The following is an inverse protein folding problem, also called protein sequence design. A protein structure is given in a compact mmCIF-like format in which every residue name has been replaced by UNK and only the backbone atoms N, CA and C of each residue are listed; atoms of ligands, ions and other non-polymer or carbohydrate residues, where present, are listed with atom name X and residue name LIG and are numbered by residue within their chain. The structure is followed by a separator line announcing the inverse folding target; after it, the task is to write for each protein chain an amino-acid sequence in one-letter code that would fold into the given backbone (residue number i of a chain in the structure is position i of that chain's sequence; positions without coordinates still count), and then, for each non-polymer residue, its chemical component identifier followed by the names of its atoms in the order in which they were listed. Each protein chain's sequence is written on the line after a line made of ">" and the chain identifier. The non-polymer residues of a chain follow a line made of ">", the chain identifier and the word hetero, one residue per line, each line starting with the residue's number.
data_IF_825628363555
#
_entry.id   IF_825628363555
#
_cell.length_a   1.000
_cell.length_b   1.000
_cell.length_c   1.000
_cell.angle_alpha   90.00
_cell.angle_beta   90.00
_cell.angle_gamma   90.00
#
_symmetry.space_group_name_H-M   'P 1'
#
loop_
_entity.id
_entity.type
_entity.pdbx_description
1 polymer ?
#
# COMPACT_ATOMS: atom_id res chain seq x y z
N UNK A 1 -25.10 35.15 0.42
CA UNK A 1 -25.14 33.39 1.28
C UNK A 1 -25.01 32.84 0.26
N UNK A 2 -24.06 31.98 -0.10
CA UNK A 2 -23.78 31.26 -1.74
C UNK A 2 -23.71 29.88 -1.30
N UNK A 3 -25.32 29.36 -2.57
CA UNK A 3 -25.30 27.66 -1.68
C UNK A 3 -23.89 27.27 -2.51
N UNK A 4 -23.36 26.26 -1.33
CA UNK A 4 -22.07 25.35 -2.10
C UNK A 4 -23.06 24.19 -2.17
N UNK A 5 -22.94 23.18 -3.89
CA UNK A 5 -22.96 22.47 -4.32
C UNK A 5 -23.35 21.22 -3.38
N UNK A 6 -23.72 20.47 -3.34
CA UNK A 6 -23.33 18.89 -2.55
C UNK A 6 -22.44 18.59 -2.63
N UNK A 7 -21.14 17.57 -2.21
CA UNK A 7 -20.66 17.04 -2.59
C UNK A 7 -21.00 15.66 -3.87
N UNK A 8 -20.50 15.24 -4.76
CA UNK A 8 -20.78 14.11 -6.05
C UNK A 8 -21.19 13.23 -4.85
N UNK A 9 -21.88 12.94 -5.52
CA UNK A 9 -22.39 11.09 -5.10
C UNK A 9 -21.09 9.98 -5.40
N UNK A 10 -21.09 8.85 -4.49
CA UNK A 10 -19.85 8.01 -4.69
C UNK A 10 -19.96 7.49 -6.23
N UNK A 11 -19.04 6.64 -6.90
CA UNK A 11 -19.32 6.02 -7.62
C UNK A 11 -20.10 5.37 -7.08
N UNK A 12 -21.03 3.98 -7.91
CA UNK A 12 -21.54 2.88 -7.85
C UNK A 12 -20.85 1.86 -7.20
N UNK A 13 -20.59 1.25 -6.39
CA UNK A 13 -19.71 0.45 -5.59
C UNK A 13 -19.82 -0.94 -6.69
N UNK A 14 -19.12 -1.13 -7.99
CA UNK A 14 -19.35 -2.26 -8.77
C UNK A 14 -19.62 -3.84 -8.00
N UNK A 15 -19.25 -3.95 -7.00
CA UNK A 15 -19.67 -5.16 -6.04
C UNK A 15 -20.33 -4.95 -4.82
N UNK A 16 -21.26 -5.48 -4.70
CA UNK A 16 -22.26 -5.21 -3.41
C UNK A 16 -21.55 -5.84 -1.85
N UNK A 17 -20.46 -6.91 -2.18
CA UNK A 17 -19.99 -7.51 -1.06
C UNK A 17 -19.27 -8.37 -1.21
N UNK A 18 -18.05 -8.65 -0.43
CA UNK A 18 -17.31 -9.58 -0.82
C UNK A 18 -17.63 -10.71 -1.68
N UNK A 19 -18.88 -11.37 -1.25
CA UNK A 19 -19.51 -12.50 -2.34
C UNK A 19 -19.48 -11.94 -3.46
N UNK A 20 -20.33 -11.47 -4.11
CA UNK A 20 -20.54 -11.09 -5.16
C UNK A 20 -19.42 -10.88 -5.97
N UNK A 21 -18.25 -10.21 -5.37
CA UNK A 21 -16.98 -9.83 -6.28
C UNK A 21 -16.30 -11.59 -6.31
N UNK A 22 -16.02 -12.63 -5.29
CA UNK A 22 -16.02 -14.03 -5.62
C UNK A 22 -16.87 -14.85 -6.57
N UNK A 23 -17.79 -14.52 -6.88
CA UNK A 23 -19.09 -15.16 -7.46
C UNK A 23 -18.69 -14.84 -9.30
N UNK A 24 -17.92 -13.46 -8.84
CA UNK A 24 -17.38 -12.86 -10.14
C UNK A 24 -16.02 -13.24 -11.14
N UNK A 25 -15.44 -13.52 -10.29
CA UNK A 25 -13.63 -13.50 -10.01
C UNK A 25 -13.34 -15.55 -10.37
N UNK A 26 -14.29 -16.32 -9.79
CA UNK A 26 -14.34 -18.02 -9.82
C UNK A 26 -14.09 -17.69 -11.45
N UNK A 27 -15.26 -17.88 -11.93
CA UNK A 27 -14.76 -18.09 -13.30
C UNK A 27 -14.51 -17.43 -14.53
N UNK A 28 -13.40 -16.44 -13.80
CA UNK A 28 -12.57 -16.03 -14.55
C UNK A 28 -11.00 -16.15 -14.40
N UNK A 29 -10.81 -16.61 -13.25
CA UNK A 29 -9.36 -16.71 -12.63
C UNK A 29 -9.04 -18.16 -12.65
N UNK A 30 -7.82 -18.82 -12.52
CA UNK A 30 -7.66 -20.13 -12.62
C UNK A 30 -7.70 -20.55 -11.14
N UNK A 31 -8.43 -21.50 -10.58
CA UNK A 31 -8.78 -22.18 -9.87
C UNK A 31 -7.87 -22.49 -8.65
N UNK A 32 -6.77 -23.15 -9.06
CA UNK A 32 -6.00 -23.39 -8.05
C UNK A 32 -5.17 -21.86 -7.94
N UNK A 33 -5.25 -20.57 -8.06
CA UNK A 33 -4.16 -19.66 -7.70
C UNK A 33 -5.63 -19.42 -7.07
N UNK A 34 -6.61 -18.96 -6.96
CA UNK A 34 -8.16 -18.35 -6.65
C UNK A 34 -7.59 -18.86 -5.48
N UNK A 35 -7.75 -20.27 -5.46
CA UNK A 35 -8.22 -21.06 -4.17
C UNK A 35 -7.04 -21.02 -3.36
N UNK A 36 -6.06 -20.48 -3.21
CA UNK A 36 -4.68 -20.02 -2.54
C UNK A 36 -4.82 -18.76 -1.69
N UNK A 37 -5.59 -17.64 -2.11
CA UNK A 37 -5.96 -16.43 -1.56
C UNK A 37 -6.33 -16.17 -0.33
N UNK A 38 -5.73 -15.80 1.08
CA UNK A 38 -6.09 -16.20 2.15
C UNK A 38 -5.63 -17.47 3.04
N UNK A 39 -5.21 -18.63 2.26
CA UNK A 39 -5.29 -19.37 2.46
C UNK A 39 -3.39 -19.99 2.91
N UNK A 40 -2.94 -19.47 2.09
CA UNK A 40 -1.48 -19.29 1.41
C UNK A 40 -0.60 -18.04 2.08
N UNK A 41 0.67 -18.42 3.20
CA UNK A 41 1.12 -17.29 3.68
C UNK A 41 1.40 -16.12 2.60
N UNK A 42 1.16 -15.02 2.99
CA UNK A 42 1.57 -13.82 2.59
C UNK A 42 0.44 -13.40 1.46
N UNK A 43 -0.69 -14.33 1.16
CA UNK A 43 -2.00 -13.79 0.20
C UNK A 43 -2.54 -13.23 1.12
N UNK A 44 -3.18 -12.19 0.10
CA UNK A 44 -4.93 -11.00 0.42
C UNK A 44 -6.03 -12.03 0.41
N UNK A 45 -7.43 -12.21 1.14
CA UNK A 45 -8.11 -12.82 0.80
C UNK A 45 -9.06 -11.58 -0.32
N UNK A 46 -10.50 -12.50 -0.55
CA UNK A 46 -11.29 -11.34 -1.38
C UNK A 46 -11.90 -10.32 -0.95
N UNK A 47 -12.36 -10.43 0.36
CA UNK A 47 -12.24 -9.15 1.27
C UNK A 47 -11.80 -8.36 1.48
N UNK A 48 -10.17 -8.46 1.59
CA UNK A 48 -9.05 -7.45 1.54
C UNK A 48 -9.51 -6.88 -0.02
N UNK A 49 -9.85 -7.75 -1.42
CA UNK A 49 -9.89 -6.97 -2.23
C UNK A 49 -10.91 -5.89 -2.46
N UNK A 50 -12.14 -6.88 -2.04
CA UNK A 50 -13.69 -5.98 -2.29
C UNK A 50 -13.14 -4.67 -1.59
N UNK A 51 -12.50 -4.25 -0.37
CA UNK A 51 -12.27 -2.84 0.67
C UNK A 51 -11.25 -1.96 -0.31
N UNK A 52 -10.33 -2.56 -0.79
CA UNK A 52 -9.65 -2.09 -2.01
C UNK A 52 -10.10 -1.63 -3.06
N UNK A 53 -11.30 -2.42 -3.67
CA UNK A 53 -12.44 -1.65 -4.91
C UNK A 53 -13.37 -0.55 -4.29
N UNK A 54 -13.59 -0.85 -2.98
CA UNK A 54 -14.44 -0.09 -2.63
C UNK A 54 -14.34 1.21 -1.98
N UNK A 55 -12.79 1.23 -1.51
CA UNK A 55 -12.28 2.89 -1.41
C UNK A 55 -11.59 3.28 -2.44
N UNK A 56 -12.05 2.61 -3.57
CA UNK A 56 -11.44 3.26 -4.41
C UNK A 56 -9.47 3.14 -4.89
N UNK A 57 -9.26 2.57 -3.75
CA UNK A 57 -7.44 2.58 -4.06
C UNK A 57 -7.18 1.15 -4.79
N UNK A 58 -8.10 0.46 -5.63
CA UNK A 58 -7.83 0.07 -6.89
C UNK A 58 -8.65 -0.07 -7.86
N UNK A 59 -8.62 -0.42 -8.88
CA UNK A 59 -9.56 -0.72 -9.57
C UNK A 59 -9.27 -1.99 -10.79
N UNK A 60 -10.45 -2.44 -11.58
CA UNK A 60 -10.44 -4.07 -11.44
C UNK A 60 -11.11 -3.65 -13.33
N UNK A 61 -10.20 -3.91 -14.10
CA UNK A 61 -10.95 -4.15 -15.66
C UNK A 61 -12.02 -5.43 -16.09
N UNK A 62 -12.92 -5.13 -16.49
CA UNK A 62 -13.26 -6.41 -17.53
C UNK A 62 -13.07 -7.00 -18.34
N UNK A 63 -11.66 -7.36 -18.21
CA UNK A 63 -10.82 -8.17 -19.25
C UNK A 63 -11.04 -9.35 -18.83
N UNK A 64 -10.81 -10.81 -19.84
CA UNK A 64 -10.14 -11.70 -19.48
C UNK A 64 -8.56 -12.24 -20.12
N UNK A 65 -8.03 -12.96 -18.76
CA UNK A 65 -8.46 -12.31 -17.58
C UNK A 65 -8.62 -11.23 -16.67
N UNK A 66 -9.21 -10.48 -15.38
CA UNK A 66 -9.09 -9.50 -15.12
C UNK A 66 -8.20 -8.63 -14.72
N UNK A 67 -7.86 -7.27 -14.70
CA UNK A 67 -6.77 -6.48 -14.73
C UNK A 67 -6.73 -5.81 -13.19
N UNK A 68 -6.14 -6.07 -12.15
CA UNK A 68 -6.12 -4.92 -11.29
C UNK A 68 -5.34 -4.29 -11.68
N UNK A 69 -5.65 -2.68 -11.25
CA UNK A 69 -5.03 -1.63 -11.52
C UNK A 69 -4.27 -0.89 -10.18
N UNK A 70 -3.25 -0.41 -9.80
CA UNK A 70 -3.30 -0.05 -8.54
C UNK A 70 -2.30 1.24 -9.09
N UNK A 71 -2.23 2.24 -8.22
CA UNK A 71 -1.22 3.33 -8.21
C UNK A 71 -0.34 3.13 -6.90
N UNK A 72 0.55 3.27 -6.54
CA UNK A 72 1.93 3.32 -5.45
C UNK A 72 2.92 4.44 -5.69
N UNK A 73 2.98 4.75 -4.27
CA UNK A 73 4.38 5.88 -4.40
C UNK A 73 5.22 4.81 -3.77
N UNK A 74 6.31 5.20 -4.40
CA UNK A 74 7.80 4.70 -3.95
C UNK A 74 8.52 5.64 -3.70
N UNK A 75 8.63 5.77 -2.29
CA UNK A 75 9.66 6.90 -1.52
C UNK A 75 10.88 6.18 -0.93
N UNK A 76 12.24 6.62 -2.09
CA UNK A 76 13.68 6.37 -1.80
C UNK A 76 14.00 7.05 -0.73
N UNK A 77 14.09 6.80 0.78
CA UNK A 77 14.76 7.46 1.86
C UNK A 77 16.20 7.52 1.75
N UNK A 78 16.29 8.69 1.53
CA UNK A 78 18.10 9.07 1.25
C UNK A 78 18.33 9.15 3.01
N UNK A 79 19.33 8.66 3.38
CA UNK A 79 20.21 8.48 4.54
C UNK A 79 21.45 8.92 4.45
N UNK A 80 22.23 8.85 5.57
CA UNK A 80 23.80 9.28 5.48
C UNK A 80 24.60 8.63 4.09
N UNK A 81 25.76 9.61 3.52
CA UNK A 81 26.56 8.49 3.07
C UNK A 81 25.35 8.07 1.33
N UNK A 82 24.40 8.38 1.48
CA UNK A 82 23.57 8.26 -0.02
C UNK A 82 22.84 6.69 0.11
N UNK A 83 23.00 6.29 1.42
CA UNK A 83 22.25 4.85 1.68
C UNK A 83 20.86 4.85 1.64
N UNK A 84 20.08 4.08 1.06
CA UNK A 84 18.68 4.12 0.95
C UNK A 84 18.31 3.05 1.79
N UNK A 85 17.02 3.38 2.25
CA UNK A 85 16.15 2.44 3.30
C UNK A 85 15.06 1.70 2.69
N UNK A 86 15.31 0.36 2.92
CA UNK A 86 14.57 -0.65 2.51
C UNK A 86 13.62 -1.36 3.72
N UNK A 87 12.67 -1.66 3.21
CA UNK A 87 11.60 -2.47 3.98
C UNK A 87 12.70 -3.70 3.39
N UNK A 88 13.10 -4.68 4.96
CA UNK A 88 13.76 -5.91 4.48
C UNK A 88 12.60 -7.09 4.41
N UNK A 89 11.44 -7.04 5.31
CA UNK A 89 10.73 -7.90 5.39
C UNK A 89 9.18 -7.44 6.28
N UNK A 90 8.50 -8.11 6.38
CA UNK A 90 7.05 -7.42 7.27
C UNK A 90 6.43 -8.58 7.86
N UNK A 91 5.81 -8.28 8.82
CA UNK A 91 5.07 -9.82 9.84
C UNK A 91 3.70 -8.89 9.57
N UNK A 92 3.06 -9.81 9.35
CA UNK A 92 1.56 -9.74 9.04
C UNK A 92 0.91 -10.39 10.47
N UNK A 93 -0.49 -9.63 10.16
CA UNK A 93 -1.31 -10.20 11.49
C UNK A 93 -1.84 -11.53 11.82
N UNK A 94 -1.56 -12.04 10.70
CA UNK A 94 -1.71 -13.80 11.09
C UNK A 94 -0.45 -14.29 11.01
N UNK A 95 0.82 -13.88 11.79
CA UNK A 95 1.99 -14.00 11.77
C UNK A 95 2.56 -14.63 10.71
N UNK A 96 2.42 -14.08 9.26
CA UNK A 96 3.20 -14.81 8.76
C UNK A 96 4.27 -13.54 8.33
N UNK A 97 5.46 -13.81 7.74
CA UNK A 97 6.60 -12.84 7.26
C UNK A 97 6.94 -13.09 5.59
N UNK A 98 7.01 -11.77 5.28
CA UNK A 98 7.30 -11.59 3.83
C UNK A 98 8.36 -10.69 3.60
N UNK A 99 8.94 -11.16 2.26
CA UNK A 99 10.22 -10.41 2.34
C UNK A 99 9.83 -9.76 1.17
N UNK A 100 11.09 -8.75 0.94
CA UNK A 100 10.24 -7.14 0.63
C UNK A 100 11.51 -6.64 -0.19
N UNK A 101 12.57 -6.18 0.80
CA UNK A 101 13.58 -5.90 0.19
C UNK A 101 13.61 -4.66 -0.98
N UNK A 102 12.40 -3.91 -0.51
CA UNK A 102 12.47 -2.77 -1.56
C UNK A 102 11.94 -1.30 -0.71
N UNK A 103 12.48 0.00 -0.86
CA UNK A 103 11.83 1.10 -0.64
C UNK A 103 10.69 1.19 0.06
N UNK A 104 10.25 1.98 0.79
CA UNK A 104 9.10 2.72 1.47
C UNK A 104 8.10 2.50 0.13
N UNK A 105 6.70 1.45 0.33
CA UNK A 105 6.01 1.21 -0.85
C UNK A 105 4.57 1.07 -0.80
N UNK A 106 4.32 2.53 -0.72
CA UNK A 106 2.74 2.37 -0.10
C UNK A 106 0.97 2.75 -1.52
N UNK A 107 0.27 2.39 -1.03
CA UNK A 107 -1.00 1.98 -2.18
C UNK A 107 -1.08 3.58 -2.39
N UNK A 108 -1.54 4.45 -3.17
CA UNK A 108 -2.22 6.08 -3.42
C UNK A 108 -3.58 5.82 -3.06
N UNK A 109 -4.08 6.77 -2.02
CA UNK A 109 -5.44 7.52 -2.26
C UNK A 109 -6.28 7.87 -3.22
N UNK A 110 -7.45 7.62 -3.39
CA UNK A 110 -8.39 8.22 -4.67
C UNK A 110 -8.14 9.70 -4.55
N UNK A 111 -7.87 10.48 -5.95
CA UNK A 111 -7.17 12.00 -6.00
C UNK A 111 -6.39 12.71 -4.73
N UNK A 112 -5.34 11.74 -4.47
CA UNK A 112 -4.21 11.84 -3.84
C UNK A 112 -3.65 12.64 -4.64
N UNK A 113 -2.47 13.36 -4.36
CA UNK A 113 -1.14 13.78 -5.58
C UNK A 113 0.21 12.55 -5.35
N UNK A 114 1.03 12.33 -5.82
CA UNK A 114 2.45 11.65 -5.44
C UNK A 114 2.60 12.26 -4.15
N UNK A 115 2.94 13.45 -3.76
CA UNK A 115 3.54 14.49 -2.84
C UNK A 115 2.75 13.81 -1.42
N UNK A 116 1.44 14.31 -1.18
CA UNK A 116 0.76 13.94 -0.18
C UNK A 116 0.67 12.65 0.36
N UNK A 117 0.74 11.61 -1.00
CA UNK A 117 1.21 10.43 -0.45
C UNK A 117 2.39 9.78 0.15
N UNK A 118 3.57 10.41 0.06
CA UNK A 118 4.69 10.52 0.71
C UNK A 118 5.20 10.72 2.01
N UNK A 119 4.07 11.61 2.08
CA UNK A 119 3.87 12.42 3.64
C UNK A 119 3.11 11.77 4.40
N UNK A 120 1.75 11.20 3.37
CA UNK A 120 1.09 9.74 4.50
C UNK A 120 1.95 8.84 4.35
N UNK A 121 2.79 8.57 3.95
CA UNK A 121 3.29 6.51 3.63
C UNK A 121 4.60 6.70 5.02
N UNK A 122 4.80 7.85 4.79
CA UNK A 122 6.07 8.43 5.64
C UNK A 122 5.25 8.42 7.27
N UNK A 123 4.43 8.76 7.53
CA UNK A 123 3.76 8.92 8.63
C UNK A 123 3.17 7.60 8.84
N UNK A 124 2.47 6.40 8.02
CA UNK A 124 1.67 5.41 8.85
C UNK A 124 3.01 4.41 8.90
N UNK A 125 3.92 4.39 8.16
CA UNK A 125 5.27 3.44 8.35
C UNK A 125 6.17 4.12 9.29
N UNK A 126 6.74 4.97 9.15
CA UNK A 126 7.74 5.22 9.76
C UNK A 126 7.37 6.27 11.18
N UNK A 127 6.05 6.26 10.94
CA UNK A 127 5.61 7.66 12.27
C UNK A 127 6.07 7.18 13.95
N UNK A 128 6.01 5.72 13.99
CA UNK A 128 5.95 5.05 15.00
C UNK A 128 7.75 5.70 15.70
N UNK A 129 8.38 5.73 15.49
CA UNK A 129 9.50 6.20 15.84
C UNK A 129 10.16 7.79 16.07
N UNK A 130 8.85 8.58 15.90
CA UNK A 130 8.80 9.89 16.24
C UNK A 130 8.13 10.11 17.29
N UNK A 131 9.02 10.17 18.95
CA UNK A 131 8.42 10.86 19.97
C UNK A 131 7.68 12.19 19.91
N UNK A 132 6.39 12.40 19.57
CA UNK A 132 5.30 13.17 19.59
C UNK A 132 4.63 13.97 18.12
N UNK A 133 3.71 14.50 18.18
CA UNK A 133 2.86 14.66 16.56
C UNK A 133 4.17 15.76 16.29
N UNK A 134 5.11 15.45 16.02
CA UNK A 134 6.07 16.50 15.47
C UNK A 134 5.36 16.25 13.63
N UNK A 135 4.96 17.10 13.29
CA UNK A 135 4.57 17.16 11.88
C UNK A 135 5.25 17.30 10.58
N UNK A 136 5.01 15.63 10.50
CA UNK A 136 5.74 14.39 9.20
C UNK A 136 6.34 15.44 8.06
N UNK A 137 5.51 16.73 7.99
CA UNK A 137 5.79 17.43 7.03
C UNK A 137 7.28 18.24 6.63
N UNK A 138 7.61 18.42 8.73
CA UNK A 138 8.82 19.18 8.75
C UNK A 138 9.94 18.16 8.53
N UNK A 139 9.61 17.05 9.26
CA UNK A 139 10.53 15.99 8.62
C UNK A 139 10.90 15.57 7.72
N UNK A 140 9.84 15.27 6.39
CA UNK A 140 10.35 15.05 5.39
C UNK A 140 10.61 16.00 4.08
N UNK A 141 11.48 15.74 3.27
CA UNK A 141 12.01 16.97 1.98
C UNK A 141 12.42 15.70 1.16
N UNK A 142 11.05 16.39 0.22
CA UNK A 142 11.15 15.73 -1.39
C UNK A 142 12.16 16.53 -1.74
N UNK A 143 13.44 15.58 -2.68
CA UNK A 143 14.31 16.27 -3.55
C UNK A 143 13.66 16.51 -5.10
N UNK A 144 13.62 18.10 -4.93
CA UNK A 144 12.79 18.74 -6.30
C UNK A 144 13.33 17.98 -7.97
N UNK A 145 12.44 17.64 -8.68
CA UNK A 145 13.08 16.79 -9.71
C UNK A 145 13.30 15.61 -9.65
N UNK A 146 13.09 14.73 -8.54
CA UNK A 146 13.45 12.78 -8.22
C UNK A 146 12.32 12.32 -9.09
N UNK A 147 11.36 12.95 -9.34
CA UNK A 147 9.74 12.35 -9.66
C UNK A 147 9.98 11.38 -10.64
N UNK A 148 9.89 10.60 -10.53
CA UNK A 148 9.78 9.77 -12.00
C UNK A 148 8.56 8.69 -12.05
N UNK A 149 8.03 7.94 -12.65
CA UNK A 149 6.37 7.33 -13.28
C UNK A 149 6.83 6.57 -14.27
N UNK A 150 6.59 5.27 -13.81
CA UNK A 150 6.79 4.11 -14.37
C UNK A 150 5.29 3.29 -14.25
N UNK A 151 4.85 2.34 -15.51
CA UNK A 151 4.10 1.21 -15.37
C UNK A 151 4.60 -0.09 -15.69
N UNK A 152 4.16 -1.01 -14.97
CA UNK A 152 4.65 -2.28 -14.93
C UNK A 152 3.44 -3.04 -14.50
N UNK A 153 3.66 -4.20 -16.07
CA UNK A 153 2.23 -5.45 -15.42
C UNK A 153 3.18 -6.27 -15.03
N UNK A 154 2.67 -7.21 -13.96
CA UNK A 154 2.99 -8.41 -13.36
C UNK A 154 1.64 -8.64 -12.51
N UNK A 155 2.22 -10.43 -12.33
CA UNK A 155 0.44 -11.19 -11.74
C UNK A 155 0.93 -10.43 -9.71
N UNK A 156 -0.05 -10.36 -9.25
CA UNK A 156 -0.42 -10.03 -7.51
C UNK A 156 0.36 -10.71 -6.70
N UNK A 157 1.29 -10.78 -6.43
CA UNK A 157 1.64 -11.54 -5.21
C UNK A 157 0.65 -11.44 -4.20
N UNK A 158 0.03 -10.83 -3.97
CA UNK A 158 -1.13 -11.11 -2.70
C UNK A 158 -2.30 -11.43 -3.29
N UNK A 159 -2.46 -11.53 -4.71
CA UNK A 159 -3.58 -12.19 -5.10
C UNK A 159 -2.99 -12.82 -6.97
N UNK A 160 -2.68 -14.38 -6.12
CA UNK A 160 -2.40 -15.07 -7.32
C UNK A 160 -2.70 -15.26 -7.83
N UNK A 161 -3.07 -15.73 -9.60
CA UNK A 161 -3.63 -15.73 -10.73
C UNK A 161 -4.40 -14.00 -11.11
N UNK A 162 -3.94 -12.99 -10.38
CA UNK A 162 -4.75 -12.15 -10.81
C UNK A 162 -3.85 -11.07 -11.28
N UNK A 163 -3.89 -10.74 -12.84
CA UNK A 163 -2.72 -9.64 -13.44
C UNK A 163 -2.75 -8.61 -12.73
N UNK A 164 -1.96 -7.67 -12.78
CA UNK A 164 -2.21 -6.06 -11.44
C UNK A 164 -1.15 -5.13 -12.58
N UNK A 165 -1.40 -4.04 -13.26
CA UNK A 165 -1.05 -2.91 -13.28
C UNK A 165 -0.51 -2.07 -12.60
N UNK A 166 0.49 -2.25 -12.20
CA UNK A 166 1.08 -0.68 -11.70
C UNK A 166 1.77 0.91 -11.85
N UNK A 167 0.68 1.40 -11.47
CA UNK A 167 1.49 2.92 -11.56
C UNK A 167 2.60 3.17 -10.17
N UNK A 168 4.18 2.95 -11.01
CA UNK A 168 4.71 3.40 -9.79
C UNK A 168 5.36 5.12 -9.76
N UNK A 169 4.84 5.55 -8.65
CA UNK A 169 5.48 6.75 -8.59
C UNK A 169 6.67 7.01 -7.59
N UNK A 170 8.01 7.24 -8.50
CA UNK A 170 9.04 7.05 -7.63
C UNK A 170 9.46 8.47 -6.86
N UNK A 171 9.65 8.43 -6.05
CA UNK A 171 10.54 9.90 -5.41
C UNK A 171 11.49 9.72 -4.67
N UNK A 172 12.71 11.01 -4.66
CA UNK A 172 13.61 10.86 -3.55
C UNK A 172 13.10 11.40 -2.34
N UNK A 173 13.13 11.38 -1.06
CA UNK A 173 13.09 12.17 0.25
C UNK A 173 14.02 12.07 1.14
N UNK A 174 14.55 13.02 1.72
CA UNK A 174 15.03 12.89 2.92
C UNK A 174 14.04 12.52 4.45
N UNK A 175 14.75 11.89 5.47
CA UNK A 175 13.52 11.97 6.51
C UNK A 175 14.63 12.05 7.69
N UNK A 176 14.32 13.70 8.45
CA UNK A 176 15.17 13.68 9.69
C UNK A 176 14.45 12.98 11.21
N UNK A 177 15.46 12.47 11.86
CA UNK A 177 15.16 11.81 12.97
C UNK A 177 14.90 10.37 12.81
N UNK A 178 15.62 10.00 11.65
CA UNK A 178 15.62 7.93 11.96
C UNK A 178 16.50 7.82 12.26
N UNK A 179 16.96 6.90 12.75
CA UNK A 179 17.61 5.48 13.18
C UNK A 179 19.23 5.25 11.99
N UNK A 180 19.98 5.18 12.26
CA UNK A 180 21.10 4.92 11.00
C UNK A 180 21.42 3.74 10.92
N UNK A 181 21.12 2.84 12.05
CA UNK A 181 21.33 1.74 12.22
C UNK A 181 19.86 0.81 11.64
N UNK A 182 19.52 -0.35 11.57
CA UNK A 182 18.72 -1.50 10.78
C UNK A 182 17.72 -1.26 12.32
N UNK A 183 15.88 -1.52 12.12
CA UNK A 183 15.41 -0.73 13.37
C UNK A 183 14.06 -1.04 12.64
N UNK A 184 12.82 -1.58 13.40
CA UNK A 184 11.77 -1.93 13.33
C UNK A 184 10.61 -0.69 13.81
N UNK A 185 9.52 -0.58 12.93
CA UNK A 185 8.25 0.30 13.07
C UNK A 185 6.83 -0.85 13.48
N UNK A 186 5.94 -0.22 13.98
CA UNK A 186 4.50 -0.93 14.29
C UNK A 186 3.28 -0.21 13.31
N UNK A 187 2.73 -0.32 12.59
CA UNK A 187 1.17 0.30 12.26
C UNK A 187 0.30 -0.30 13.36
N UNK A 188 0.29 0.80 14.44
CA UNK A 188 -0.91 0.78 15.00
C UNK A 188 -2.29 0.42 14.36
N UNK A 189 -3.08 -0.14 14.63
CA UNK A 189 -4.24 -0.59 13.79
C UNK A 189 -5.38 0.88 14.57
N UNK A 190 -5.19 2.15 14.60
CA UNK A 190 -5.68 3.19 14.53
C UNK A 190 -5.69 4.70 14.23
N UNK A 191 -5.94 4.95 13.09
CA UNK A 191 -6.52 6.23 13.09
C UNK A 191 -7.54 6.55 11.46
N UNK A 192 -8.68 5.48 11.68
CA UNK A 192 -9.70 5.90 10.62
C UNK A 192 -10.39 4.56 9.68
N UNK A 193 -11.53 4.34 11.04
CA UNK A 193 -12.49 3.84 10.22
C UNK A 193 -13.89 3.88 11.30
N UNK A 194 -15.36 3.64 11.20
CA UNK A 194 -15.95 3.72 12.09
C UNK A 194 -16.12 3.15 12.67
N UNK A 195 -16.58 2.71 14.10
CA UNK A 195 -17.35 1.21 15.18
C UNK A 195 -17.46 0.11 14.75
N UNK A 196 -18.51 0.27 13.48
CA UNK A 196 -19.03 -0.87 12.64
C UNK A 196 -18.19 -1.93 11.88
N UNK A 197 -17.36 -1.19 11.59
CA UNK A 197 -16.34 -1.81 10.29
C UNK A 197 -15.27 -2.69 11.35
N UNK A 198 -15.29 -2.76 12.01
CA UNK A 198 -14.39 -3.26 13.09
C UNK A 198 -14.55 -4.92 13.54
N UNK A 199 -16.11 -5.16 12.92
CA UNK A 199 -16.28 -6.81 12.28
C UNK A 199 -15.93 -7.29 11.47
N UNK A 200 -15.55 -6.46 10.33
CA UNK A 200 -15.49 -7.43 8.97
C UNK A 200 -13.75 -6.87 8.95
N UNK A 201 -12.96 -6.20 9.54
CA UNK A 201 -11.66 -6.15 9.94
C UNK A 201 -11.38 -7.33 10.57
N UNK A 202 -11.59 -8.06 11.08
CA UNK A 202 -11.45 -8.95 11.50
C UNK A 202 -11.11 -10.50 10.79
N UNK A 203 -11.31 -10.07 9.75
CA UNK A 203 -11.01 -11.10 8.28
C UNK A 203 -10.10 -10.70 7.43
N UNK A 204 -9.63 -9.54 7.53
CA UNK A 204 -8.34 -8.91 6.53
C UNK A 204 -6.81 -9.44 6.97
N UNK A 205 -6.18 -9.70 6.07
CA UNK A 205 -4.57 -9.61 6.81
C UNK A 205 -4.05 -8.44 6.60
N UNK A 206 -3.61 -7.84 7.79
CA UNK A 206 -2.39 -6.25 8.04
C UNK A 206 -1.35 -6.81 7.88
N UNK A 207 -0.54 -5.79 7.73
CA UNK A 207 0.62 -5.57 8.14
C UNK A 207 0.65 -4.92 9.92
N UNK A 208 1.64 -5.34 10.46
CA UNK A 208 1.92 -5.42 12.19
C UNK A 208 2.58 -4.44 12.33
N UNK A 209 4.09 -5.30 11.28
CA UNK A 209 5.52 -4.56 11.70
C UNK A 209 6.73 -4.72 10.64
N UNK A 210 7.37 -3.39 10.63
CA UNK A 210 8.13 -3.29 9.17
C UNK A 210 9.43 -3.41 9.64
N UNK A 211 10.36 -3.90 9.12
CA UNK A 211 11.88 -4.03 9.66
C UNK A 211 12.32 -3.63 8.46
N UNK A 212 13.03 -2.40 8.66
CA UNK A 212 13.94 -1.48 8.40
C UNK A 212 15.54 -1.57 7.95
N UNK A 213 16.34 -1.39 6.92
CA UNK A 213 17.57 -1.38 6.73
C UNK A 213 18.33 -0.29 5.83
N UNK A 214 19.59 0.19 6.10
CA UNK A 214 20.26 0.82 5.15
C UNK A 214 20.74 0.03 4.00
N UNK A 215 20.85 0.15 2.56
CA UNK A 215 21.89 -0.52 2.10
C UNK A 215 22.20 0.58 0.81
N UNK A 216 23.28 0.40 0.45
CA UNK A 216 23.77 0.96 -0.88
C UNK A 216 23.06 1.21 -1.74
N UNK A 217 23.07 1.98 -2.26
CA UNK A 217 22.52 2.56 -3.80
C UNK A 217 22.11 1.66 -4.81
N UNK A 218 23.40 0.98 -5.18
CA UNK A 218 23.44 -0.13 -6.06
C UNK A 218 22.83 -1.50 -5.76
N UNK A 219 22.57 -1.85 -4.46
CA UNK A 219 21.82 -2.83 -4.22
C UNK A 219 19.85 -2.70 -4.02
N UNK A 220 19.28 -1.11 -4.37
CA UNK A 220 18.29 -1.36 -4.95
C UNK A 220 17.76 -1.29 -6.12
N UNK A 221 16.94 -2.04 -6.82
CA UNK A 221 16.18 -2.36 -8.41
C UNK A 221 15.42 -1.26 -7.82
N UNK A 222 15.73 -0.23 -9.06
CA UNK A 222 14.14 0.60 -9.37
C UNK A 222 13.15 0.40 -9.34
#
# INVERSE_FOLDING_TARGET
>A
MSRRSPPPSPPPQRFANPQSLSDWLEPRLPSDSFAAWGVKPGTKNVHNLWLELSDGETSITDSTPPVRAVSVVTVRVIGKNGNILVEGRQELSDGSVRERFRPLSEKMKPDETPEEAVFRAVKEELGSIFSGEDDVVQRVKILPGSYSRRVEEKNSMSYPGLPARYALHSVDATVRGLPEEDFCTEENECDGETVEETRAAGKAVTVKRHHWKWVSPGSVRA
#
